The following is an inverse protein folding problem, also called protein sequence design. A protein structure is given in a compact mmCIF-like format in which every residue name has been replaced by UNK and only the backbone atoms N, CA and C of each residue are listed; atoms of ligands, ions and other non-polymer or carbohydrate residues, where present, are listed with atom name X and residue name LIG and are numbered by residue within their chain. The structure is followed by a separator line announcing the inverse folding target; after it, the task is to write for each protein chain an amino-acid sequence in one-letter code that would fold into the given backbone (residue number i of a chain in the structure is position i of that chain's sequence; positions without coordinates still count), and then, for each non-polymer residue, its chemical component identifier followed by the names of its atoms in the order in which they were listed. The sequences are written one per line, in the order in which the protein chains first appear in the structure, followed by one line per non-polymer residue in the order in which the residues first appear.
data_IF_540387412570
#
_entry.id   IF_540387412570
#
_cell.length_a   1.000
_cell.length_b   1.000
_cell.length_c   1.000
_cell.angle_alpha   90.00
_cell.angle_beta   90.00
_cell.angle_gamma   90.00
#
_symmetry.space_group_name_H-M   'P 1'
#
loop_
_entity.id
_entity.type
_entity.pdbx_description
1 polymer ?
#
# COMPACT_ATOMS: atom_id res chain seq x y z
N UNK A 1 4.41 -42.77 14.21
CA UNK A 1 2.91 -41.98 15.50
C UNK A 1 2.73 -40.62 14.12
N UNK A 2 1.30 -40.85 13.70
CA UNK A 2 1.09 -39.88 13.02
C UNK A 2 0.43 -38.68 13.67
N UNK A 3 0.76 -37.25 13.25
CA UNK A 3 0.89 -35.73 13.86
C UNK A 3 -0.11 -35.39 13.71
N UNK A 4 -0.90 -35.58 15.48
CA UNK A 4 -2.36 -34.71 15.28
C UNK A 4 -2.51 -33.42 14.89
N UNK A 5 -3.53 -33.30 14.25
CA UNK A 5 -3.74 -31.69 13.28
C UNK A 5 -3.57 -31.14 14.31
N UNK A 6 -2.90 -29.93 14.67
CA UNK A 6 -2.65 -28.68 15.56
C UNK A 6 -4.13 -27.97 15.80
N UNK A 7 -5.07 -28.45 14.53
CA UNK A 7 -5.96 -27.37 14.58
C UNK A 7 -7.25 -27.73 13.62
N UNK A 8 -8.60 -28.41 14.49
CA UNK A 8 -9.35 -28.36 14.15
C UNK A 8 -10.03 -27.79 12.51
N UNK A 9 -10.75 -28.58 11.74
CA UNK A 9 -11.21 -27.85 10.58
C UNK A 9 -11.95 -26.41 10.64
N UNK A 10 -13.26 -26.26 11.51
CA UNK A 10 -13.46 -25.23 12.21
C UNK A 10 -13.04 -23.84 12.80
N UNK A 11 -11.92 -24.32 13.62
CA UNK A 11 -10.49 -23.48 13.75
C UNK A 11 -10.23 -22.93 12.98
N UNK A 12 -9.73 -23.49 12.04
CA UNK A 12 -8.94 -23.28 11.05
C UNK A 12 -9.73 -22.39 9.45
N UNK A 13 -10.85 -22.93 9.96
CA UNK A 13 -11.45 -21.60 8.71
C UNK A 13 -12.18 -20.33 9.68
N UNK A 14 -12.24 -20.10 10.95
CA UNK A 14 -12.78 -18.96 11.90
C UNK A 14 -11.83 -18.09 11.03
N UNK A 15 -10.38 -19.21 11.88
CA UNK A 15 -8.73 -18.18 11.66
C UNK A 15 -8.66 -17.73 10.01
N UNK A 16 -9.57 -18.37 8.74
CA UNK A 16 -9.13 -18.08 7.51
C UNK A 16 -10.20 -16.81 7.67
N UNK A 17 -11.24 -16.54 7.76
CA UNK A 17 -12.43 -16.11 7.36
C UNK A 17 -11.67 -13.97 8.10
N UNK A 18 -10.92 -14.41 9.72
CA UNK A 18 -10.49 -13.45 10.22
C UNK A 18 -9.22 -12.76 9.54
N UNK A 19 -8.37 -13.88 8.97
CA UNK A 19 -7.19 -13.35 8.15
C UNK A 19 -7.71 -12.47 6.67
N UNK A 20 -8.77 -12.99 6.20
CA UNK A 20 -9.52 -12.49 4.90
C UNK A 20 -9.62 -11.17 5.39
N UNK A 21 -10.79 -11.13 6.56
CA UNK A 21 -10.91 -9.79 6.86
C UNK A 21 -10.45 -8.35 7.11
N UNK A 22 -9.24 -9.02 7.36
CA UNK A 22 -8.12 -8.06 8.08
C UNK A 22 -7.41 -7.67 6.61
N UNK A 23 -6.61 -8.90 5.58
CA UNK A 23 -6.38 -8.66 4.37
C UNK A 23 -7.44 -7.52 3.62
N UNK A 24 -8.61 -7.60 3.43
CA UNK A 24 -9.34 -6.96 2.92
C UNK A 24 -9.24 -4.83 2.93
N UNK A 25 -9.64 -4.84 4.56
CA UNK A 25 -9.11 -3.90 5.05
C UNK A 25 -7.60 -3.25 5.25
N UNK A 26 -6.60 -3.88 4.84
CA UNK A 26 -5.53 -3.33 4.63
C UNK A 26 -5.51 -2.94 2.74
N UNK A 27 -6.22 -3.59 2.23
CA UNK A 27 -6.14 -3.29 0.50
C UNK A 27 -7.16 -1.89 0.60
N UNK A 28 -8.24 -1.70 1.62
CA UNK A 28 -8.85 -0.72 1.29
C UNK A 28 -8.42 0.56 1.81
N UNK A 29 -7.46 0.31 2.73
CA UNK A 29 -6.67 1.53 3.02
C UNK A 29 -5.62 1.90 2.09
N UNK A 30 -5.03 0.89 1.63
CA UNK A 30 -3.69 1.19 0.42
C UNK A 30 -4.62 2.02 -0.42
N UNK A 31 -5.77 1.39 -1.09
CA UNK A 31 -6.38 1.85 -2.27
C UNK A 31 -7.05 3.46 -1.78
N UNK A 32 -7.23 3.91 -0.76
CA UNK A 32 -8.22 4.95 0.21
C UNK A 32 -6.58 6.36 -0.23
N UNK A 33 -5.38 5.64 0.43
CA UNK A 33 -4.46 6.39 0.76
C UNK A 33 -4.05 6.83 -0.96
N UNK A 34 -4.08 5.61 -1.95
CA UNK A 34 -3.57 6.29 -3.32
C UNK A 34 -4.43 7.28 -3.84
N UNK A 35 -5.70 6.74 -3.52
CA UNK A 35 -6.25 7.83 -4.41
C UNK A 35 -6.40 9.22 -3.66
N UNK A 36 -6.01 9.85 -2.38
CA UNK A 36 -6.14 10.82 -1.79
C UNK A 36 -4.78 11.32 -2.35
N UNK A 37 -3.93 10.51 -2.94
CA UNK A 37 -2.32 11.30 -3.35
C UNK A 37 -2.44 11.64 -3.98
N UNK A 38 -2.97 10.80 -5.34
CA UNK A 38 -3.70 11.27 -6.99
C UNK A 38 -4.19 12.05 -6.99
N UNK A 39 -5.44 12.17 -5.73
CA UNK A 39 -6.71 13.56 -6.20
C UNK A 39 -5.94 14.43 -5.74
N UNK A 40 -4.73 15.16 -4.95
CA UNK A 40 -4.07 16.24 -4.03
C UNK A 40 -3.04 16.27 -5.18
N UNK A 41 -2.89 15.84 -5.54
CA UNK A 41 -1.47 16.14 -6.92
C UNK A 41 -2.06 16.68 -7.97
N UNK A 42 -3.35 15.55 -8.39
CA UNK A 42 -4.14 16.51 -9.41
C UNK A 42 -4.59 18.10 -9.21
N UNK A 43 -4.86 17.83 -8.05
CA UNK A 43 -5.95 19.42 -7.52
C UNK A 43 -4.86 20.01 -7.71
N UNK A 44 -3.84 19.72 -6.93
CA UNK A 44 -2.48 21.22 -6.54
C UNK A 44 -2.41 21.16 -8.33
N UNK A 45 -1.68 20.15 -8.64
CA UNK A 45 -1.86 20.52 -10.40
C UNK A 45 -2.66 21.53 -10.80
N UNK A 46 -3.47 21.11 -11.07
CA UNK A 46 -4.81 22.02 -11.57
C UNK A 46 -4.86 23.51 -11.27
N UNK A 47 -5.11 23.70 -9.95
CA UNK A 47 -4.63 25.21 -9.53
C UNK A 47 -3.09 26.12 -9.28
N UNK A 48 -2.17 25.05 -9.59
CA UNK A 48 -0.94 25.48 -9.77
C UNK A 48 -0.76 26.55 -11.55
N UNK A 49 -1.35 25.66 -12.51
CA UNK A 49 -1.19 25.98 -13.73
C UNK A 49 -2.43 27.05 -14.50
N UNK A 50 -3.64 26.71 -13.53
CA UNK A 50 -4.99 27.66 -14.44
C UNK A 50 -5.22 28.55 -13.54
N UNK A 51 -4.59 28.69 -12.22
CA UNK A 51 -5.50 29.95 -11.30
C UNK A 51 -3.77 30.55 -10.69
N UNK A 52 -2.70 30.68 -11.58
CA UNK A 52 -1.83 31.88 -12.42
C UNK A 52 -0.77 31.70 -10.51
N UNK A 53 -0.71 30.47 -10.35
CA UNK A 53 0.27 30.24 -9.46
C UNK A 53 1.62 30.14 -10.06
N UNK A 54 1.53 29.65 -11.03
CA UNK A 54 3.00 29.67 -12.17
C UNK A 54 3.48 30.90 -12.08
N UNK A 55 2.83 31.83 -12.78
CA UNK A 55 2.90 32.86 -12.95
C UNK A 55 3.65 34.25 -12.04
N UNK A 56 2.98 33.82 -10.89
CA UNK A 56 3.39 34.76 -9.99
C UNK A 56 4.51 34.23 -9.05
N UNK A 57 4.72 32.39 -9.11
CA UNK A 57 5.95 32.18 -8.94
C UNK A 57 7.09 32.04 -9.66
N UNK A 58 6.78 32.65 -10.82
CA UNK A 58 8.03 32.97 -11.80
C UNK A 58 8.36 34.40 -11.94
N UNK A 59 7.55 35.67 -11.83
CA UNK A 59 7.38 36.78 -11.77
C UNK A 59 8.49 36.99 -10.43
N UNK A 60 8.08 36.53 -9.09
CA UNK A 60 8.34 37.11 -8.01
C UNK A 60 8.75 38.42 -7.46
N UNK A 61 7.34 38.98 -8.03
CA UNK A 61 6.99 40.45 -8.01
C UNK A 61 7.04 41.02 -6.70
N UNK A 62 6.41 39.95 -5.84
CA UNK A 62 5.58 40.01 -4.48
C UNK A 62 5.90 39.19 -3.65
N UNK A 63 5.96 38.50 -2.55
CA UNK A 63 5.92 37.26 -1.80
C UNK A 63 4.59 36.62 -2.42
N UNK A 64 4.89 35.44 -2.19
CA UNK A 64 4.07 34.07 -2.25
C UNK A 64 2.94 34.23 -1.84
N UNK A 65 1.49 34.19 -2.78
CA UNK A 65 0.18 34.63 -2.21
C UNK A 65 -0.53 32.96 -1.93
N UNK A 66 -2.33 33.07 -1.30
CA UNK A 66 -2.50 31.85 -1.39
C UNK A 66 -2.73 30.85 -3.00
N UNK A 67 -2.71 31.52 -4.01
CA UNK A 67 -2.64 31.04 -5.23
C UNK A 67 -1.00 30.22 -5.57
N UNK A 68 -0.33 30.33 -4.66
CA UNK A 68 1.62 29.68 -4.65
C UNK A 68 1.18 28.78 -4.22
N UNK A 69 0.78 28.94 -2.27
CA UNK A 69 0.95 28.21 -1.31
C UNK A 69 -0.24 27.27 -0.89
N UNK A 70 -1.17 27.68 -1.49
CA UNK A 70 -2.80 26.07 -1.10
C UNK A 70 -2.17 25.42 -1.69
N UNK A 71 -1.54 25.20 -3.34
CA UNK A 71 -1.10 24.01 -4.41
C UNK A 71 -0.37 23.17 -3.40
N UNK A 72 1.16 24.19 -2.97
CA UNK A 72 2.48 23.95 -2.93
C UNK A 72 1.45 22.52 -1.12
N UNK A 73 0.56 23.37 -0.60
CA UNK A 73 0.49 22.30 1.01
C UNK A 73 -0.37 21.46 0.13
N UNK A 74 -1.49 21.33 -1.14
CA UNK A 74 -2.02 20.17 -1.80
C UNK A 74 -0.98 18.80 -2.23
N UNK A 75 0.43 19.21 -2.93
CA UNK A 75 1.09 18.90 -3.30
C UNK A 75 1.74 18.01 -2.63
N UNK A 76 2.37 19.14 -0.90
CA UNK A 76 2.63 18.11 0.03
C UNK A 76 1.98 16.40 0.26
N UNK A 77 0.48 17.12 0.86
CA UNK A 77 -0.11 15.93 1.36
C UNK A 77 -0.46 15.28 0.60
N UNK A 78 -0.01 15.30 -1.19
CA UNK A 78 -0.18 13.97 -1.74
C UNK A 78 1.30 13.51 -1.88
N UNK A 79 2.24 13.83 -1.76
CA UNK A 79 3.71 13.37 -1.47
C UNK A 79 3.97 12.39 -0.34
N UNK A 80 2.89 13.04 0.85
CA UNK A 80 3.14 12.27 2.12
C UNK A 80 2.38 11.04 2.06
N UNK A 81 0.44 11.17 1.61
CA UNK A 81 -0.35 10.12 1.25
C UNK A 81 0.17 8.74 0.45
N UNK A 82 1.28 9.25 -0.64
CA UNK A 82 1.92 8.29 -1.91
C UNK A 82 3.19 7.38 -0.90
N UNK A 83 4.20 8.29 -0.06
CA UNK A 83 5.03 8.19 0.79
C UNK A 83 3.98 6.53 1.00
N UNK A 84 3.27 7.04 2.00
CA UNK A 84 2.32 6.00 3.04
C UNK A 84 1.84 5.03 2.25
N UNK A 85 1.22 5.17 1.35
CA UNK A 85 0.91 4.09 0.51
C UNK A 85 1.86 2.88 -0.46
N UNK A 86 3.01 3.58 -0.68
CA UNK A 86 3.97 3.23 -0.80
C UNK A 86 4.55 2.10 0.29
N UNK A 87 4.74 2.56 1.06
CA UNK A 87 5.44 1.90 2.31
C UNK A 87 4.65 0.43 2.37
N UNK A 88 2.86 1.08 2.80
CA UNK A 88 2.20 -0.09 3.09
C UNK A 88 2.01 -1.01 1.76
N UNK A 89 2.24 -0.80 0.86
CA UNK A 89 2.26 -1.79 -0.27
C UNK A 89 3.15 -2.29 -0.13
N UNK A 90 4.45 -2.06 -0.24
CA UNK A 90 5.66 -2.93 0.24
C UNK A 90 5.99 -3.91 1.40
N UNK A 91 4.97 -3.45 2.68
CA UNK A 91 4.84 -4.30 3.39
C UNK A 91 4.36 -5.51 2.84
N UNK A 92 2.84 -5.07 2.69
CA UNK A 92 2.02 -6.48 1.98
C UNK A 92 3.23 -7.47 0.88
N UNK A 93 3.68 -6.54 -0.30
CA UNK A 93 4.22 -7.35 -1.28
C UNK A 93 5.42 -8.66 -0.59
N UNK A 94 6.64 -8.04 0.28
CA UNK A 94 7.03 -8.37 0.81
C UNK A 94 6.69 -9.81 1.82
N UNK A 95 5.32 -9.88 2.80
CA UNK A 95 4.80 -10.50 3.39
C UNK A 95 4.07 -11.90 2.55
N UNK A 96 3.65 -11.32 0.71
CA UNK A 96 3.26 -12.33 0.15
C UNK A 96 4.62 -12.94 -0.43
N UNK A 97 5.44 -12.86 -1.07
CA UNK A 97 7.07 -12.80 -1.50
C UNK A 97 7.49 -14.16 -0.38
N UNK A 98 7.17 -14.00 0.99
CA UNK A 98 8.08 -14.91 2.00
C UNK A 98 7.13 -15.88 2.37
N UNK A 99 5.79 -16.05 2.13
CA UNK A 99 4.62 -16.91 1.94
C UNK A 99 5.14 -17.91 0.84
N UNK A 100 5.21 -17.49 -0.35
CA UNK A 100 5.63 -17.92 -1.72
C UNK A 100 6.99 -18.97 -1.52
N UNK A 101 7.98 -18.50 -1.05
CA UNK A 101 9.28 -18.87 -0.65
C UNK A 101 9.18 -20.10 0.29
N UNK A 102 8.48 -19.72 1.48
CA UNK A 102 7.96 -21.66 2.50
C UNK A 102 7.33 -22.32 1.67
N UNK A 103 6.48 -21.88 0.83
CA UNK A 103 5.91 -22.59 0.51
C UNK A 103 6.15 -23.57 -0.62
N UNK A 104 6.97 -23.07 -1.36
CA UNK A 104 8.17 -23.35 -2.81
C UNK A 104 9.01 -24.93 -1.22
N UNK A 105 9.69 -23.99 -0.39
CA UNK A 105 10.25 -24.70 0.35
C UNK A 105 9.74 -26.15 0.83
N UNK A 106 8.60 -25.75 1.29
CA UNK A 106 8.43 -27.83 2.19
C UNK A 106 7.61 -27.95 0.76
N UNK A 107 7.20 -27.55 -0.17
CA UNK A 107 7.23 -28.43 -1.42
C UNK A 107 8.35 -28.95 -1.94
N UNK A 108 9.37 -28.61 -2.17
CA UNK A 108 10.60 -28.96 -2.32
C UNK A 108 11.45 -30.09 -1.41
N UNK A 109 10.84 -30.03 0.13
CA UNK A 109 11.41 -30.72 0.90
C UNK A 109 10.57 -32.43 1.39
N UNK A 110 8.87 -31.71 0.76
CA UNK A 110 8.33 -33.30 0.54
C UNK A 110 8.91 -33.91 -0.41
N UNK A 111 9.04 -33.45 -1.24
CA UNK A 111 9.66 -34.42 -2.87
C UNK A 111 10.69 -35.48 -2.40
N UNK A 112 11.43 -34.28 -1.51
CA UNK A 112 12.90 -34.88 -1.21
C UNK A 112 12.87 -36.41 -0.47
N UNK A 113 11.41 -35.78 0.43
CA UNK A 113 11.25 -37.39 1.74
C UNK A 113 10.69 -38.70 0.60
N UNK A 114 9.35 -38.05 0.35
CA UNK A 114 8.39 -38.77 -0.73
C UNK A 114 9.09 -39.88 -1.79
N UNK A 115 10.88 -39.24 -2.28
CA UNK A 115 11.71 -40.29 -2.49
C UNK A 115 12.00 -41.06 -2.33
N UNK A 116 12.60 -41.24 -0.51
CA UNK A 116 13.00 -42.44 0.31
C UNK A 116 12.01 -43.49 0.82
N UNK A 117 10.69 -43.50 0.28
CA UNK A 117 10.39 -44.61 0.23
C UNK A 117 10.21 -45.68 -0.75
#
# INVERSE_FOLDING_TARGET
MAAEPKYTKDELRIMLEGEEIRAAKEIHRIKLAWLIAGASILLATVLWLFFGGREQFVSRDSGYDATVLIPAWLALIGIIAATIAAVLFMMRAMRASLGNIVERDVRAHQRRTGRRK
#
